data_IF_704901394859
#
_entry.id   IF_704901394859
#
_cell.length_a   1.000
_cell.length_b   1.000
_cell.length_c   1.000
_cell.angle_alpha   90.00
_cell.angle_beta   90.00
_cell.angle_gamma   90.00
#
_symmetry.space_group_name_H-M   'P 1'
#
loop_
_entity.id
_entity.type
_entity.pdbx_description
1 polymer ?
#
# COMPACT_ATOMS: atom_id res chain seq x y z
N UNK A 1 15.43 -21.51 -11.64
CA UNK A 1 14.97 -20.42 -12.54
C UNK A 1 13.02 -20.84 -11.85
N UNK A 2 12.56 -19.71 -11.74
CA UNK A 2 11.19 -20.18 -11.05
C UNK A 2 10.44 -20.56 -12.36
N UNK A 3 9.36 -21.19 -11.97
CA UNK A 3 8.26 -21.99 -12.70
C UNK A 3 7.61 -20.41 -13.38
N UNK A 4 7.25 -20.92 -14.92
CA UNK A 4 7.27 -19.60 -15.56
C UNK A 4 5.83 -19.01 -15.08
N UNK A 5 5.20 -18.12 -14.31
CA UNK A 5 3.71 -17.49 -14.63
C UNK A 5 2.96 -17.92 -16.31
N UNK A 6 2.25 -18.90 -15.94
CA UNK A 6 0.81 -19.27 -17.02
C UNK A 6 -0.30 -18.56 -16.64
N UNK A 7 -0.68 -18.18 -17.70
CA UNK A 7 -2.18 -17.72 -18.32
C UNK A 7 -2.53 -17.98 -19.23
N UNK A 8 -3.50 -18.68 -19.33
CA UNK A 8 -4.72 -19.59 -19.98
C UNK A 8 -5.57 -18.71 -20.45
N UNK A 9 -6.49 -18.35 -19.73
CA UNK A 9 -7.80 -17.56 -20.12
C UNK A 9 -7.86 -16.27 -19.57
N UNK A 10 -8.91 -15.57 -19.34
CA UNK A 10 -8.79 -14.32 -18.62
C UNK A 10 -9.31 -14.25 -17.13
N UNK A 11 -9.84 -15.65 -16.68
CA UNK A 11 -10.04 -15.39 -15.37
C UNK A 11 -8.63 -16.08 -14.72
N UNK A 12 -7.24 -16.39 -14.99
CA UNK A 12 -5.81 -16.73 -14.86
C UNK A 12 -5.56 -15.10 -14.99
N UNK A 13 -5.86 -14.15 -15.46
CA UNK A 13 -5.50 -13.10 -15.79
C UNK A 13 -5.89 -11.76 -15.14
N UNK A 14 -7.41 -12.35 -14.78
CA UNK A 14 -7.65 -11.18 -13.53
C UNK A 14 -7.31 -11.67 -12.16
N UNK A 15 -7.21 -13.10 -12.10
CA UNK A 15 -6.38 -13.53 -10.64
C UNK A 15 -5.41 -13.08 -10.51
N UNK A 16 -4.65 -13.16 -11.59
CA UNK A 16 -2.95 -12.81 -10.98
C UNK A 16 -2.90 -11.20 -10.96
N UNK A 17 -3.80 -10.61 -11.66
CA UNK A 17 -3.68 -9.10 -11.74
C UNK A 17 -4.24 -8.73 -10.21
N UNK A 18 -5.49 -9.37 -9.84
CA UNK A 18 -5.54 -9.34 -8.07
C UNK A 18 -4.48 -9.24 -7.13
N UNK A 19 -3.88 -10.31 -7.46
CA UNK A 19 -2.91 -10.97 -6.65
C UNK A 19 -1.74 -9.41 -6.61
N UNK A 20 -1.29 -9.35 -8.09
CA UNK A 20 -0.87 -8.02 -8.12
C UNK A 20 -0.94 -6.60 -7.56
N UNK A 21 -2.42 -6.54 -7.31
CA UNK A 21 -3.05 -5.07 -6.80
C UNK A 21 -2.68 -5.59 -4.81
N UNK A 22 -3.02 -6.58 -4.79
CA UNK A 22 -3.02 -6.98 -3.26
C UNK A 22 -1.25 -6.45 -2.33
N UNK A 23 -0.19 -7.08 -3.49
CA UNK A 23 1.33 -7.15 -3.70
C UNK A 23 1.37 -5.38 -3.04
N UNK A 24 0.66 -4.44 -4.46
CA UNK A 24 1.67 -3.25 -4.13
C UNK A 24 0.79 -2.51 -3.63
N UNK A 25 -0.49 -2.78 -2.74
CA UNK A 25 -1.17 -2.09 -2.17
C UNK A 25 -0.39 -2.66 -0.40
N UNK A 26 0.19 -3.68 -0.13
CA UNK A 26 0.48 -4.11 1.13
C UNK A 26 2.39 -3.56 1.41
N UNK A 27 2.81 -4.19 0.49
CA UNK A 27 3.68 -3.03 0.36
C UNK A 27 4.15 -1.96 0.17
N UNK A 28 3.07 -0.58 -0.36
CA UNK A 28 2.96 0.61 -0.16
C UNK A 28 2.31 0.71 1.72
N UNK A 29 1.61 -0.49 2.28
CA UNK A 29 1.65 -0.31 3.79
C UNK A 29 2.80 -0.15 4.72
N UNK A 30 4.01 -1.14 4.15
CA UNK A 30 5.14 -1.49 4.53
C UNK A 30 6.01 -0.19 4.93
N UNK A 31 6.13 0.39 3.57
CA UNK A 31 6.54 1.73 3.55
C UNK A 31 5.86 2.95 3.92
N UNK A 32 5.11 3.07 4.36
CA UNK A 32 4.57 4.12 5.00
C UNK A 32 4.83 3.69 6.55
N UNK A 33 4.72 2.62 6.99
CA UNK A 33 4.61 2.09 8.21
C UNK A 33 5.93 2.56 8.92
N UNK A 34 7.04 2.38 8.12
CA UNK A 34 8.31 2.62 8.04
C UNK A 34 8.68 3.66 8.09
N UNK A 35 8.37 4.58 7.50
CA UNK A 35 8.20 6.04 7.32
C UNK A 35 7.66 6.96 8.67
N UNK A 36 6.91 6.03 8.95
CA UNK A 36 6.08 6.82 10.10
C UNK A 36 6.78 7.11 11.26
N UNK A 37 7.64 5.89 11.28
CA UNK A 37 8.08 5.40 12.53
C UNK A 37 9.33 6.16 13.10
N UNK A 38 10.00 6.95 11.87
CA UNK A 38 10.89 8.19 11.95
C UNK A 38 10.74 9.16 13.00
N UNK A 39 11.49 9.58 13.59
CA UNK A 39 12.08 10.11 14.31
C UNK A 39 11.59 11.37 13.70
N UNK A 40 11.09 13.06 13.93
CA UNK A 40 10.77 13.89 13.53
C UNK A 40 11.94 15.36 14.02
N UNK A 41 12.58 15.04 15.55
CA UNK A 41 13.01 16.46 15.82
C UNK A 41 14.39 16.26 16.41
N UNK A 42 15.08 17.21 16.83
CA UNK A 42 16.58 16.72 17.94
C UNK A 42 16.28 16.43 19.54
N UNK A 43 14.75 16.66 19.56
CA UNK A 43 14.34 16.21 21.37
C UNK A 43 13.74 15.05 21.30
N UNK A 44 14.12 14.34 19.87
CA UNK A 44 13.56 12.85 20.27
C UNK A 44 15.19 12.22 19.97
N UNK A 45 16.37 12.65 20.47
CA UNK A 45 18.01 11.97 20.64
C UNK A 45 18.47 12.37 19.39
N UNK A 46 18.26 13.13 18.29
CA UNK A 46 19.42 12.86 17.42
C UNK A 46 19.59 14.17 17.37
N UNK A 47 21.22 14.32 16.55
CA UNK A 47 21.88 15.61 16.10
C UNK A 47 20.99 15.96 14.91
N UNK A 48 21.64 17.35 14.76
CA UNK A 48 20.69 18.34 13.22
C UNK A 48 21.50 17.61 12.30
N UNK A 49 22.40 17.00 12.03
CA UNK A 49 23.22 16.66 10.87
C UNK A 49 21.78 14.96 10.88
N UNK A 50 21.94 13.90 12.30
CA UNK A 50 20.95 12.70 11.71
C UNK A 50 19.80 13.10 11.46
N UNK A 51 18.79 13.88 12.16
CA UNK A 51 17.60 14.35 11.67
C UNK A 51 17.63 15.20 10.24
N UNK A 52 18.69 15.49 9.64
CA UNK A 52 18.69 16.02 8.17
C UNK A 52 18.38 14.84 7.35
N UNK A 53 19.38 13.85 7.76
CA UNK A 53 19.48 12.35 6.99
C UNK A 53 18.26 11.33 7.21
N UNK A 54 17.54 11.64 8.52
CA UNK A 54 16.29 11.23 8.80
C UNK A 54 15.12 11.69 7.83
N UNK A 55 15.42 12.89 7.91
CA UNK A 55 13.98 13.64 7.22
C UNK A 55 14.18 13.76 5.99
N UNK A 56 15.59 13.09 5.04
CA UNK A 56 15.58 12.50 3.53
C UNK A 56 15.40 11.09 3.47
N UNK A 57 15.23 10.82 4.38
CA UNK A 57 15.30 9.03 4.20
C UNK A 57 13.49 8.99 4.28
N UNK A 58 12.48 9.33 5.40
CA UNK A 58 11.91 9.81 4.66
C UNK A 58 10.38 10.16 4.20
N UNK A 59 11.37 11.06 3.28
CA UNK A 59 10.99 11.56 2.29
C UNK A 59 11.20 10.60 1.31
N UNK A 60 12.06 9.68 0.85
CA UNK A 60 12.36 9.17 -0.17
C UNK A 60 12.00 7.49 -0.17
N UNK A 61 10.99 7.02 1.22
CA UNK A 61 10.92 6.18 1.44
C UNK A 61 8.69 6.17 1.41
N UNK A 62 8.51 7.90 1.85
CA UNK A 62 6.74 8.26 1.53
C UNK A 62 6.77 8.56 0.00
N UNK A 63 8.07 8.86 -0.97
CA UNK A 63 7.83 9.01 -2.24
C UNK A 63 8.13 8.07 -3.23
N UNK A 64 8.44 6.70 -2.86
CA UNK A 64 8.53 5.47 -2.96
C UNK A 64 6.90 4.44 -2.44
N UNK A 65 6.60 5.01 -1.79
CA UNK A 65 4.80 4.57 -0.99
C UNK A 65 3.81 5.38 -1.85
N UNK A 66 4.72 6.33 -2.46
CA UNK A 66 3.21 7.15 -3.41
C UNK A 66 3.58 6.60 -4.54
N UNK A 67 4.90 6.21 -5.75
CA UNK A 67 5.06 5.50 -6.28
C UNK A 67 4.02 3.80 -6.55
N UNK A 68 3.98 3.16 -5.54
CA UNK A 68 3.39 2.22 -5.19
C UNK A 68 1.73 2.43 -5.57
N UNK A 69 1.10 3.75 -5.19
CA UNK A 69 -0.01 4.08 -5.17
C UNK A 69 -0.52 3.99 -6.81
N UNK A 70 0.57 4.69 -7.45
CA UNK A 70 0.48 4.68 -9.24
C UNK A 70 0.05 2.73 -9.74
N UNK A 71 1.17 2.39 -9.10
CA UNK A 71 1.81 0.77 -9.47
C UNK A 71 -0.04 0.18 -9.00
N UNK A 72 0.07 0.21 -8.02
CA UNK A 72 -2.29 0.17 -7.68
C UNK A 72 -2.91 0.48 -9.16
N UNK A 73 -2.87 1.49 -9.06
CA UNK A 73 -3.70 2.22 -10.44
C UNK A 73 -3.40 2.02 -11.91
N UNK A 74 -2.34 1.35 -11.76
CA UNK A 74 -1.79 1.07 -13.00
C UNK A 74 -2.48 -0.49 -13.51
N UNK A 75 -2.82 -1.90 -12.09
CA UNK A 75 -2.72 -2.88 -12.04
C UNK A 75 -4.58 -2.77 -12.37
N UNK A 76 -5.16 -1.33 -11.54
CA UNK A 76 -6.98 -1.82 -11.39
C UNK A 76 -7.19 -0.97 -12.79
N UNK A 77 -6.62 -0.08 -13.74
CA UNK A 77 -6.42 0.49 -15.30
C UNK A 77 -6.51 -1.06 -16.21
N UNK A 78 -5.22 -1.70 -15.89
CA UNK A 78 -5.34 -3.61 -16.26
C UNK A 78 -6.42 -4.56 -16.48
N UNK A 79 -6.75 -4.38 -14.49
CA UNK A 79 -8.05 -5.09 -14.18
C UNK A 79 -9.33 -3.97 -15.07
N UNK A 80 -9.50 -3.03 -15.67
CA UNK A 80 -10.59 -2.43 -16.24
C UNK A 80 -10.45 -2.58 -17.39
N UNK A 81 -9.55 -2.30 -18.36
CA UNK A 81 -9.14 -3.02 -19.71
C UNK A 81 -9.84 -4.04 -19.99
N UNK A 82 -9.60 -5.24 -19.29
CA UNK A 82 -9.88 -6.69 -19.54
C UNK A 82 -11.56 -7.17 -19.01
N UNK A 83 -11.83 -5.97 -18.62
CA UNK A 83 -13.71 -6.03 -18.16
C UNK A 83 -13.69 -6.46 -16.70
N UNK A 84 -12.82 -6.52 -15.81
CA UNK A 84 -12.63 -7.17 -14.93
C UNK A 84 -13.25 -5.64 -13.39
N UNK A 85 -13.84 -5.85 -12.28
CA UNK A 85 -13.97 -4.65 -11.78
C UNK A 85 -12.51 -4.59 -11.09
N UNK A 86 -12.24 -3.20 -10.50
CA UNK A 86 -10.92 -2.76 -9.62
C UNK A 86 -11.00 -3.79 -8.32
N UNK A 87 -9.85 -3.81 -8.00
CA UNK A 87 -9.67 -5.08 -7.03
C UNK A 87 -8.50 -3.99 -5.86
N UNK A 88 -9.35 -3.93 -4.47
CA UNK A 88 -8.75 -3.25 -3.44
C UNK A 88 -8.50 -3.78 -1.92
N UNK A 89 -9.14 -5.43 -2.24
CA UNK A 89 -8.64 -6.53 -0.97
C UNK A 89 -7.91 -6.42 -1.13
N UNK A 90 -7.36 -7.16 0.23
CA UNK A 90 -5.93 -7.45 0.76
C UNK A 90 -6.53 -8.03 2.35
N UNK A 91 -5.57 -9.16 2.42
CA UNK A 91 -5.29 -9.68 3.91
C UNK A 91 -4.70 -8.58 4.99
N UNK A 92 -5.20 -8.94 6.49
CA UNK A 92 -4.92 -7.79 7.55
C UNK A 92 -3.09 -8.38 7.72
N UNK A 93 -2.14 -7.43 8.71
CA UNK A 93 -0.58 -8.01 8.92
C UNK A 93 -1.13 -8.43 10.27
N UNK A 94 0.05 -9.16 10.48
CA UNK A 94 1.06 -9.83 9.62
C UNK A 94 0.27 -10.79 8.75
N UNK A 95 0.81 -11.05 7.49
CA UNK A 95 0.30 -12.24 6.36
C UNK A 95 1.28 -13.40 6.54
N UNK A 96 1.09 -14.46 6.84
CA UNK A 96 2.08 -15.06 6.26
C UNK A 96 1.99 -15.36 4.37
N UNK A 97 2.92 -16.31 4.13
CA UNK A 97 3.29 -16.45 2.78
C UNK A 97 2.49 -18.15 2.39
N UNK A 98 1.08 -17.83 3.26
CA UNK A 98 0.62 -19.18 2.41
C UNK A 98 -0.49 -18.72 0.98
N UNK A 99 -0.78 -16.98 0.87
CA UNK A 99 -0.98 -16.71 -0.57
C UNK A 99 -0.05 -15.69 -1.56
N UNK A 100 1.06 -15.48 -1.03
CA UNK A 100 2.60 -14.89 -1.53
C UNK A 100 3.50 -16.37 -1.42
N UNK A 101 3.99 -16.41 -2.40
CA UNK A 101 5.33 -16.80 -2.32
C UNK A 101 5.73 -17.88 -1.24
N UNK A 102 6.19 -18.36 -0.40
CA UNK A 102 7.15 -18.74 0.70
C UNK A 102 8.29 -17.64 0.96
N UNK A 103 8.70 -17.03 -0.14
CA UNK A 103 9.68 -16.22 -0.06
C UNK A 103 9.37 -14.65 0.28
N UNK A 104 8.38 -14.44 -0.17
CA UNK A 104 8.01 -13.02 0.21
C UNK A 104 6.81 -12.87 1.95
N UNK A 105 7.58 -12.43 2.32
CA UNK A 105 6.81 -12.00 3.78
C UNK A 105 5.85 -10.70 3.86
N UNK A 106 4.75 -9.99 4.27
CA UNK A 106 4.12 -9.28 4.41
C UNK A 106 4.18 -8.52 5.73
N UNK A 107 4.66 -7.96 6.25
CA UNK A 107 4.65 -7.83 7.57
C UNK A 107 5.12 -6.05 8.04
N UNK A 108 4.56 -5.34 8.52
CA UNK A 108 4.80 -3.73 9.73
C UNK A 108 6.48 -3.87 9.94
N UNK A 109 7.29 -3.35 9.49
CA UNK A 109 8.06 -3.03 10.54
C UNK A 109 8.76 -1.51 10.77
N UNK A 110 9.30 -1.02 11.96
CA UNK A 110 9.58 0.06 12.03
C UNK A 110 10.53 0.38 11.36
N UNK A 111 11.22 1.74 10.74
CA UNK A 111 12.28 1.78 10.31
C UNK A 111 13.61 1.69 10.90
N UNK A 112 14.67 0.52 10.00
CA UNK A 112 15.93 0.19 10.74
C UNK A 112 16.17 -0.78 9.47
N UNK A 113 17.13 -1.30 10.09
CA UNK A 113 18.17 -2.32 9.29
C UNK A 113 17.14 -3.79 8.86
N UNK A 114 16.29 -4.26 9.43
CA UNK A 114 15.15 -5.13 9.09
C UNK A 114 14.59 -4.65 8.40
N UNK A 115 13.59 -3.67 8.07
CA UNK A 115 12.66 -3.43 7.28
C UNK A 115 13.33 -3.04 6.24
N UNK A 116 14.60 -2.27 6.18
CA UNK A 116 15.23 -1.71 4.52
C UNK A 116 15.90 -3.26 3.84
N UNK A 117 16.47 -3.98 4.61
CA UNK A 117 16.34 -5.37 3.82
C UNK A 117 15.54 -6.17 3.76
N UNK A 118 14.19 -5.94 4.32
CA UNK A 118 13.33 -6.67 3.73
C UNK A 118 12.29 -5.96 2.42
N UNK A 119 12.62 -4.53 2.15
CA UNK A 119 12.22 -3.54 1.42
C UNK A 119 13.72 -4.18 -0.02
N UNK A 120 15.48 -3.67 0.52
CA UNK A 120 15.61 -4.44 -0.88
C UNK A 120 15.17 -5.95 -1.39
N UNK A 121 14.40 -6.97 -0.40
CA UNK A 121 14.45 -8.12 -0.90
C UNK A 121 13.18 -8.44 -1.69
N UNK A 122 12.18 -6.79 -1.41
CA UNK A 122 11.10 -7.13 -2.26
C UNK A 122 11.62 -6.76 -3.50
N UNK A 123 11.86 -5.97 -4.13
CA UNK A 123 12.54 -4.23 -4.88
C UNK A 123 13.47 -5.12 -5.53
N UNK A 124 13.91 -6.48 -5.35
CA UNK A 124 15.29 -6.46 -6.41
C UNK A 124 14.81 -6.98 -7.78
N UNK A 125 16.26 -6.79 -8.00
CA UNK A 125 15.85 -7.22 -9.89
C UNK A 125 15.69 -8.41 -9.87
N UNK A 126 15.46 -9.09 -10.86
CA UNK A 126 15.59 -10.30 -11.26
C UNK A 126 16.88 -10.86 -11.50
N UNK A 127 16.75 -12.34 -11.55
CA UNK A 127 18.38 -12.67 -11.34
C UNK A 127 19.34 -12.24 -10.44
N UNK A 128 19.18 -11.14 -9.62
CA UNK A 128 19.90 -11.03 -8.61
C UNK A 128 19.67 -11.47 -7.20
N UNK A 129 20.57 -12.45 -6.81
CA UNK A 129 20.57 -12.87 -5.39
C UNK A 129 20.88 -12.18 -4.15
N UNK A 130 19.85 -12.16 -3.37
CA UNK A 130 19.63 -11.20 -2.32
C UNK A 130 19.30 -12.29 -0.91
N UNK A 131 19.91 -12.32 -0.05
CA UNK A 131 19.41 -13.29 1.03
C UNK A 131 18.47 -12.07 1.66
N UNK A 132 17.26 -12.62 2.12
CA UNK A 132 16.48 -12.20 2.67
C UNK A 132 16.87 -11.61 4.18
N UNK A 133 16.11 -11.02 5.05
CA UNK A 133 15.81 -10.96 6.54
C UNK A 133 16.63 -11.92 7.40
N UNK A 134 17.62 -12.37 8.11
CA UNK A 134 18.03 -13.00 8.02
C UNK A 134 16.87 -13.71 9.64
N UNK A 135 16.87 -15.15 9.42
CA UNK A 135 15.75 -15.46 11.08
C UNK A 135 14.73 -15.82 10.51
N UNK A 136 13.82 -15.20 9.39
CA UNK A 136 12.90 -15.35 8.44
C UNK A 136 13.36 -16.70 7.43
N UNK A 137 13.28 -17.21 8.31
CA UNK A 137 13.15 -18.70 7.07
C UNK A 137 11.70 -18.93 6.24
N UNK A 138 12.13 -19.09 5.03
CA UNK A 138 11.30 -19.38 4.03
C UNK A 138 10.39 -20.82 4.17
N UNK A 139 9.01 -20.37 5.06
CA UNK A 139 8.29 -21.37 5.16
C UNK A 139 7.97 -22.46 4.09
N UNK A 140 8.74 -23.82 4.07
CA UNK A 140 9.18 -24.91 3.31
C UNK A 140 8.44 -24.16 1.89
N UNK A 141 9.27 -25.04 0.49
CA UNK A 141 8.14 -25.03 -0.46
C UNK A 141 6.77 -25.61 -0.78
N UNK A 142 5.70 -24.92 -0.39
CA UNK A 142 4.38 -25.33 -0.78
C UNK A 142 4.09 -26.15 -2.15
N UNK A 143 3.85 -28.07 -1.55
CA UNK A 143 3.69 -28.62 -2.80
C UNK A 143 3.28 -28.22 -3.92
N UNK A 144 3.99 -29.13 -4.88
CA UNK A 144 3.84 -28.23 -6.54
C UNK A 144 1.86 -29.15 -6.49
N UNK A 145 0.86 -28.20 -6.50
CA UNK A 145 0.12 -29.11 -6.98
C UNK A 145 -0.25 -29.86 -8.49
N UNK A 146 -0.24 -30.43 -8.91
CA UNK A 146 -1.14 -30.28 -10.41
C UNK A 146 -2.30 -29.78 -10.65
N UNK A 147 -1.71 -29.08 -12.10
CA UNK A 147 -2.81 -27.65 -12.17
C UNK A 147 -3.81 -28.82 -12.18
N UNK A 148 -4.87 -27.97 -12.24
CA UNK A 148 -6.52 -28.92 -12.37
C UNK A 148 -7.26 -28.39 -13.62
N UNK A 149 -8.22 -28.82 -13.78
CA UNK A 149 -8.91 -28.58 -15.11
C UNK A 149 -8.61 -27.10 -16.17
N UNK A 150 -7.91 -26.23 -15.38
CA UNK A 150 -7.73 -24.75 -15.68
C UNK A 150 -9.26 -23.97 -15.60
N UNK A 151 -9.95 -24.58 -14.84
CA UNK A 151 -11.23 -23.76 -15.03
C UNK A 151 -10.89 -22.69 -13.67
N UNK A 152 -10.49 -23.45 -12.95
CA UNK A 152 -10.28 -22.58 -11.85
C UNK A 152 -9.09 -22.27 -11.31
N UNK A 153 -8.93 -20.30 -11.72
CA UNK A 153 -7.37 -19.99 -11.27
C UNK A 153 -6.77 -20.77 -9.97
N UNK A 154 -5.28 -21.00 -10.47
CA UNK A 154 -4.34 -21.70 -9.21
C UNK A 154 -3.17 -20.43 -9.05
N UNK A 155 -2.75 -20.35 -7.48
CA UNK A 155 -2.02 -19.95 -7.09
C UNK A 155 -0.87 -19.93 -7.68
N UNK A 156 0.07 -19.19 -8.23
CA UNK A 156 1.26 -19.07 -9.23
C UNK A 156 2.74 -18.79 -8.32
N UNK A 157 3.73 -19.29 -8.39
CA UNK A 157 4.83 -18.78 -7.81
C UNK A 157 5.36 -17.37 -8.65
N UNK A 158 6.35 -16.71 -8.27
CA UNK A 158 7.10 -15.76 -8.78
C UNK A 158 8.42 -15.60 -7.84
N UNK A 159 9.44 -14.93 -8.23
CA UNK A 159 10.60 -14.72 -7.35
C UNK A 159 10.86 -13.28 -6.95
N UNK A 160 10.01 -12.80 -7.96
CA UNK A 160 10.74 -11.08 -7.36
C UNK A 160 9.40 -10.63 -8.45
N UNK A 161 8.53 -9.66 -7.84
CA UNK A 161 7.93 -8.12 -8.19
C UNK A 161 8.10 -7.96 -10.09
N UNK A 162 8.96 -8.09 -10.41
CA UNK A 162 9.83 -7.90 -11.46
C UNK A 162 9.35 -9.05 -12.38
N UNK A 163 9.20 -10.20 -12.06
CA UNK A 163 9.03 -11.87 -12.40
C UNK A 163 7.39 -11.93 -12.40
N UNK A 164 6.61 -11.54 -11.90
CA UNK A 164 5.32 -11.63 -11.99
C UNK A 164 4.55 -10.03 -13.09
N UNK A 165 5.06 -9.18 -13.11
CA UNK A 165 4.32 -8.53 -13.90
C UNK A 165 4.84 -9.16 -15.55
N UNK A 166 6.44 -9.55 -15.42
CA UNK A 166 6.71 -10.16 -16.98
C UNK A 166 5.79 -11.28 -17.55
N UNK A 167 4.80 -11.47 -16.34
CA UNK A 167 4.11 -13.02 -16.15
C UNK A 167 3.13 -12.60 -16.88
N UNK A 168 2.48 -11.19 -16.06
CA UNK A 168 1.28 -10.49 -16.64
C UNK A 168 1.51 -10.48 -18.14
N UNK A 169 2.51 -9.48 -18.44
CA UNK A 169 2.84 -9.24 -20.04
C UNK A 169 2.82 -10.44 -21.02
N UNK A 170 3.41 -11.50 -20.62
CA UNK A 170 3.34 -12.22 -21.41
C UNK A 170 1.77 -13.01 -21.76
N UNK A 171 1.16 -13.12 -20.42
CA UNK A 171 -0.18 -13.28 -20.59
C UNK A 171 -1.29 -12.57 -20.98
N UNK A 172 -1.18 -10.73 -21.30
CA UNK A 172 -1.66 -10.18 -21.95
C UNK A 172 -1.37 -10.59 -23.44
N UNK A 173 0.15 -11.00 -24.27
CA UNK A 173 0.34 -11.28 -25.29
C UNK A 173 -0.24 -12.75 -25.23
N UNK A 174 -0.28 -13.63 -24.59
CA UNK A 174 -0.80 -14.97 -24.82
C UNK A 174 -2.50 -14.69 -25.12
N UNK A 175 -3.17 -13.32 -24.54
CA UNK A 175 -4.74 -13.92 -24.42
C UNK A 175 -5.27 -13.39 -25.99
N UNK A 176 -3.81 -11.83 -26.53
CA UNK A 176 -4.44 -11.35 -27.65
C UNK A 176 -4.12 -12.45 -29.13
N UNK A 177 -3.28 -13.15 -28.45
CA UNK A 177 -2.82 -13.80 -29.65
C UNK A 177 -4.24 -15.32 -29.68
N UNK A 178 -4.82 -16.07 -28.53
CA UNK A 178 -6.02 -16.90 -28.63
C UNK A 178 -7.14 -16.02 -28.93
N UNK A 179 -7.36 -14.61 -28.27
CA UNK A 179 -8.68 -13.90 -28.94
C UNK A 179 -8.90 -12.90 -29.64
N UNK A 180 -7.65 -12.65 -30.07
CA UNK A 180 -7.64 -10.77 -30.88
C UNK A 180 -7.67 -10.05 -29.96
N UNK A 181 -7.07 -8.83 -29.87
CA UNK A 181 -6.93 -8.09 -28.98
C UNK A 181 -8.46 -6.98 -28.63
N UNK A 182 -9.36 -6.87 -29.71
CA UNK A 182 -10.45 -6.40 -29.68
C UNK A 182 -11.30 -7.07 -28.81
N UNK A 183 -10.82 -8.49 -28.33
CA UNK A 183 -11.82 -9.37 -27.34
C UNK A 183 -11.05 -9.53 -25.91
N UNK A 184 -9.64 -8.77 -26.20
CA UNK A 184 -9.24 -8.99 -24.85
C UNK A 184 -9.99 -7.98 -24.13
N UNK A 185 -9.11 -6.62 -24.63
CA UNK A 185 -9.24 -5.62 -24.28
C UNK A 185 -10.71 -4.82 -24.73
N UNK A 186 -11.97 -5.25 -23.48
CA UNK A 186 -13.20 -4.90 -23.84
C UNK A 186 -13.64 -3.71 -22.72
N UNK A 187 -12.56 -3.55 -21.85
CA UNK A 187 -13.39 -2.26 -20.67
C UNK A 187 -13.01 -0.51 -21.62
N UNK A 188 -13.57 -0.15 -21.26
CA UNK A 188 -13.85 1.59 -21.75
C UNK A 188 -12.29 2.23 -20.88
N UNK A 189 -11.46 2.91 -21.91
CA UNK A 189 -10.60 3.92 -20.88
C UNK A 189 -11.05 4.98 -20.02
N UNK A 190 -12.45 5.60 -20.33
CA UNK A 190 -13.60 6.51 -19.33
C UNK A 190 -13.51 5.53 -18.25
N UNK A 191 -13.11 4.54 -18.11
CA UNK A 191 -13.43 3.91 -16.59
C UNK A 191 -11.88 3.58 -16.21
N UNK A 192 -10.91 4.32 -16.67
CA UNK A 192 -9.56 4.45 -15.69
C UNK A 192 -9.09 5.37 -15.49
N UNK A 193 -8.61 5.76 -14.81
CA UNK A 193 -7.63 6.54 -14.07
C UNK A 193 -6.50 7.09 -14.91
N UNK A 194 -6.55 8.37 -14.63
CA UNK A 194 -5.28 8.93 -16.02
C UNK A 194 -4.61 10.12 -15.00
N UNK A 195 -3.28 10.69 -15.10
CA UNK A 195 -2.82 11.59 -15.29
C UNK A 195 -3.39 12.94 -14.61
N UNK A 196 -4.51 13.00 -15.20
CA UNK A 196 -5.94 13.87 -14.77
C UNK A 196 -6.16 14.23 -13.70
N UNK A 197 -6.71 13.06 -13.19
CA UNK A 197 -6.89 13.30 -11.90
C UNK A 197 -6.03 13.11 -10.50
N UNK A 198 -4.42 12.19 -10.66
CA UNK A 198 -3.97 12.18 -9.46
C UNK A 198 -2.17 12.72 -10.00
N UNK A 199 -2.36 13.74 -10.87
CA UNK A 199 -1.01 14.30 -11.35
C UNK A 199 0.42 13.46 -11.72
N UNK A 200 -0.07 12.04 -12.19
CA UNK A 200 1.22 11.04 -12.21
C UNK A 200 1.28 10.86 -13.67
N UNK A 201 2.48 11.23 -14.95
CA UNK A 201 2.67 11.61 -15.91
C UNK A 201 2.23 9.72 -16.55
N UNK A 202 3.04 8.87 -15.98
CA UNK A 202 3.27 7.46 -15.62
C UNK A 202 1.63 6.69 -16.10
N UNK A 203 0.59 7.33 -15.15
CA UNK A 203 -0.61 6.93 -15.03
C UNK A 203 -1.19 7.12 -16.29
N UNK A 204 -1.54 6.78 -17.49
CA UNK A 204 -2.12 6.13 -18.95
C UNK A 204 -3.26 5.33 -18.89
N UNK A 205 -4.29 5.38 -19.59
CA UNK A 205 -4.85 4.23 -20.25
C UNK A 205 -4.51 3.19 -20.61
N UNK A 206 -4.50 2.32 -19.84
CA UNK A 206 -4.39 0.47 -20.72
C UNK A 206 -6.09 0.26 -21.77
N UNK A 207 -5.66 0.53 -23.14
CA UNK A 207 -6.26 0.27 -23.94
C UNK A 207 -6.01 -1.15 -25.38
N UNK A 208 -5.02 -1.40 -24.94
CA UNK A 208 -4.69 -2.26 -26.34
C UNK A 208 -3.09 -3.13 -25.38
N UNK A 209 -2.86 -3.93 -25.99
CA UNK A 209 -1.51 -5.13 -25.67
C UNK A 209 -0.57 -3.97 -25.60
N UNK A 210 -0.28 -2.94 -26.38
CA UNK A 210 1.06 -2.17 -26.88
C UNK A 210 0.77 -1.00 -25.09
N UNK A 211 0.22 -0.36 -24.83
CA UNK A 211 -0.15 0.42 -23.51
C UNK A 211 -0.35 -0.85 -22.40
N UNK A 212 -0.71 -2.17 -22.01
CA UNK A 212 -0.83 -2.71 -21.06
C UNK A 212 1.07 -3.07 -21.11
N UNK A 213 1.52 -3.28 -21.71
CA UNK A 213 2.96 -3.42 -22.27
C UNK A 213 3.62 -2.47 -21.29
N UNK A 214 3.61 -1.10 -21.72
CA UNK A 214 3.51 0.25 -21.24
C UNK A 214 3.89 0.36 -19.50
N UNK A 215 2.63 -0.08 -19.21
CA UNK A 215 2.12 0.27 -17.81
C UNK A 215 2.72 -0.71 -17.18
N UNK A 216 2.89 -2.17 -17.78
CA UNK A 216 4.24 -2.97 -16.85
C UNK A 216 5.65 -2.73 -16.93
N UNK A 217 5.77 -2.33 -18.32
CA UNK A 217 7.44 -1.25 -17.72
C UNK A 217 7.40 -0.13 -17.16
N UNK A 218 6.14 0.73 -17.72
CA UNK A 218 6.44 1.41 -16.06
C UNK A 218 6.51 1.31 -14.74
N UNK A 219 6.10 -0.01 -13.94
CA UNK A 219 6.05 -0.49 -13.01
C UNK A 219 7.76 -1.47 -12.44
N UNK A 220 7.96 -2.05 -13.41
CA UNK A 220 8.97 -2.65 -13.17
C UNK A 220 10.41 -1.80 -13.41
N UNK A 221 9.81 -0.94 -13.94
CA UNK A 221 11.50 0.39 -14.25
C UNK A 221 11.68 0.93 -13.22
N UNK A 222 10.35 1.28 -12.07
CA UNK A 222 10.23 1.98 -11.31
C UNK A 222 10.34 1.16 -9.99
N UNK A 223 10.14 0.04 -9.66
CA UNK A 223 10.73 -0.57 -8.97
C UNK A 223 12.19 -1.91 -9.14
N UNK A 224 12.21 -2.15 -9.79
CA UNK A 224 13.59 -2.87 -10.06
C UNK A 224 14.55 -1.94 -10.70
N UNK A 225 14.31 -0.99 -12.05
CA UNK A 225 15.17 -0.27 -12.69
C UNK A 225 14.80 -0.81 -14.26
N UNK A 226 15.28 -0.22 -15.24
CA UNK A 226 15.17 -0.31 -16.49
C UNK A 226 16.79 -1.56 -16.08
N UNK A 227 16.65 -2.47 -17.59
CA UNK A 227 17.85 -3.65 -17.20
C UNK A 227 19.25 -2.94 -17.01
N UNK A 228 19.45 -2.87 -16.08
CA UNK A 228 20.59 -2.51 -15.41
C UNK A 228 21.21 -1.01 -15.12
N UNK A 229 19.84 -0.45 -15.03
CA UNK A 229 20.17 1.16 -13.92
C UNK A 229 18.78 1.38 -13.44
N UNK A 230 18.98 0.38 -11.76
CA UNK A 230 18.83 0.39 -10.81
C UNK A 230 18.62 1.26 -9.78
N UNK A 231 19.77 2.22 -10.21
CA UNK A 231 20.18 3.45 -8.79
C UNK A 231 18.98 4.04 -8.62
N UNK A 232 18.35 4.55 -9.60
CA UNK A 232 16.87 5.88 -9.56
C UNK A 232 15.91 4.86 -9.04
N UNK A 233 15.79 3.51 -9.32
CA UNK A 233 14.59 2.68 -8.92
C UNK A 233 14.62 2.56 -7.18
N UNK A 234 13.47 1.82 -7.12
CA UNK A 234 13.09 2.09 -5.56
C UNK A 234 14.18 0.86 -4.86
N UNK A 235 14.93 0.03 -5.83
CA UNK A 235 15.80 -1.06 -5.24
C UNK A 235 17.12 0.37 -4.65
N UNK A 236 17.26 0.62 -5.73
CA UNK A 236 18.91 1.28 -5.72
C UNK A 236 18.63 2.90 -4.70
N UNK A 237 17.04 3.15 -4.49
CA UNK A 237 16.93 4.30 -3.41
C UNK A 237 16.96 3.48 -1.93
N UNK A 238 16.31 2.59 -2.08
CA UNK A 238 16.21 1.75 -0.45
C UNK A 238 17.87 1.42 -0.19
N UNK A 239 18.78 1.08 -1.15
CA UNK A 239 20.14 0.68 -1.22
C UNK A 239 21.21 2.37 -0.21
N UNK A 240 20.60 3.10 -1.24
CA UNK A 240 21.51 4.19 -0.36
C UNK A 240 21.12 4.38 0.67
N UNK A 241 19.96 4.09 1.22
CA UNK A 241 19.47 4.12 2.84
C UNK A 241 19.97 3.32 3.37
N UNK A 242 20.04 2.23 3.33
CA UNK A 242 20.91 1.31 3.81
C UNK A 242 22.35 1.70 4.22
N UNK A 243 22.79 2.07 2.92
CA UNK A 243 24.56 2.07 3.09
C UNK A 243 24.55 3.55 4.59
N UNK A 244 23.85 4.53 3.98
CA UNK A 244 23.63 5.69 4.47
C UNK A 244 23.28 5.38 6.25
N UNK A 245 22.35 4.65 6.61
CA UNK A 245 21.83 3.96 7.49
C UNK A 245 22.83 3.39 8.42
N UNK A 246 23.88 2.57 7.62
CA UNK A 246 24.65 1.14 8.00
C UNK A 246 25.95 2.07 8.51
N UNK A 247 26.67 3.54 7.61
CA UNK A 247 27.51 4.38 8.17
C UNK A 247 26.98 4.99 9.50
N UNK A 248 26.37 5.42 9.97
CA UNK A 248 25.95 6.19 11.10
C UNK A 248 26.02 5.59 11.96
N UNK A 249 25.57 3.80 11.65
CA UNK A 249 25.35 3.19 12.83
C UNK A 249 26.83 2.78 13.29
N UNK A 250 27.99 2.53 12.22
CA UNK A 250 29.57 2.51 12.84
C UNK A 250 29.64 3.79 13.39
N UNK A 251 29.47 5.02 13.07
CA UNK A 251 29.87 6.13 13.87
C UNK A 251 29.26 6.10 15.07
N UNK A 252 28.19 6.07 15.57
CA UNK A 252 27.29 5.65 16.45
C UNK A 252 26.58 4.46 16.45
N UNK A 253 26.81 3.36 17.61
CA UNK A 253 26.18 1.96 17.44
C UNK A 253 24.71 2.17 18.39
N UNK A 254 24.65 3.16 19.45
CA UNK A 254 23.22 3.61 19.46
C UNK A 254 22.65 4.51 19.07
N UNK A 255 22.55 5.12 17.57
CA UNK A 255 22.17 5.13 16.33
C UNK A 255 20.84 4.90 16.27
N UNK A 256 19.52 5.35 17.21
CA UNK A 256 18.24 5.25 16.62
C UNK A 256 17.07 6.29 16.06
N UNK A 257 17.32 5.91 15.12
CA UNK A 257 16.32 6.93 13.90
C UNK A 257 14.95 6.69 13.87
N UNK A 258 14.43 5.60 14.63
CA UNK A 258 13.12 5.43 14.54
C UNK A 258 12.48 5.28 15.96
N UNK A 259 11.38 5.69 16.94
CA UNK A 259 10.38 5.28 17.67
C UNK A 259 10.89 3.75 17.80
N UNK A 260 10.66 3.64 19.20
CA UNK A 260 10.13 1.89 19.42
C UNK A 260 8.50 1.82 19.35
N UNK A 261 8.22 1.88 18.32
CA UNK A 261 7.30 1.40 17.65
C UNK A 261 6.57 0.05 17.43
N UNK A 262 5.81 -1.01 17.31
CA UNK A 262 4.90 -2.28 17.31
C UNK A 262 3.70 -1.57 16.48
N UNK A 263 3.31 -2.53 15.29
CA UNK A 263 1.76 -2.87 14.97
C UNK A 263 0.71 -3.47 15.68
N UNK A 264 0.04 -2.31 16.38
CA UNK A 264 -0.90 -2.50 17.39
C UNK A 264 -2.47 -2.37 16.90
N UNK A 265 -2.90 -3.05 17.48
CA UNK A 265 -4.17 -3.75 17.37
C UNK A 265 -5.28 -3.05 18.35
N UNK A 266 -6.44 -3.03 18.37
CA UNK A 266 -7.60 -2.36 19.13
C UNK A 266 -8.16 -3.57 19.27
N UNK A 267 -8.28 -4.18 18.19
CA UNK A 267 -8.92 -5.88 18.14
C UNK A 267 -8.18 -6.72 17.75
N UNK A 268 -7.27 -6.84 18.26
CA UNK A 268 -6.10 -8.56 17.95
C UNK A 268 -6.91 -9.25 17.15
N UNK A 269 -6.93 -9.81 15.59
CA UNK A 269 -7.04 -11.32 15.10
C UNK A 269 -5.66 -12.64 16.31
N UNK A 270 -6.39 -13.39 17.01
CA UNK A 270 -5.80 -14.05 18.07
C UNK A 270 -4.32 -13.25 19.02
N UNK A 271 -3.72 -14.38 19.35
CA UNK A 271 -2.79 -13.19 19.76
C UNK A 271 -1.51 -12.68 19.46
N UNK A 272 -1.86 -11.68 18.85
CA UNK A 272 -1.52 -10.53 18.22
C UNK A 272 -0.68 -9.68 19.11
N UNK A 273 0.93 -9.34 19.23
CA UNK A 273 1.65 -9.65 19.74
C UNK A 273 1.84 -7.70 20.93
N UNK A 274 1.04 -7.46 20.25
CA UNK A 274 0.20 -5.94 20.68
C UNK A 274 -0.71 -5.12 20.50
N UNK A 275 -1.45 -5.62 21.64
CA UNK A 275 -2.92 -4.82 21.71
C UNK A 275 -2.38 -3.47 22.29
N UNK A 276 -3.96 -2.49 21.60
CA UNK A 276 -3.89 -1.03 22.35
C UNK A 276 -4.61 -1.32 23.58
N UNK A 277 -3.90 -0.95 24.48
CA UNK A 277 -5.12 -0.55 26.19
C UNK A 277 -5.49 0.71 26.51
N UNK A 278 -4.53 1.46 26.06
CA UNK A 278 -4.86 2.70 26.01
C UNK A 278 -5.76 3.64 25.79
N UNK A 279 -6.60 4.04 26.16
CA UNK A 279 -8.42 4.35 26.07
C UNK A 279 -8.28 5.56 24.51
N UNK A 280 -7.83 6.65 24.81
CA UNK A 280 -6.98 7.66 23.68
C UNK A 280 -6.32 6.82 22.13
N UNK A 281 -5.50 6.39 22.80
CA UNK A 281 -4.64 5.43 21.32
C UNK A 281 -5.55 4.50 20.37
N UNK A 282 -6.58 3.44 21.41
CA UNK A 282 -7.42 2.93 20.77
C UNK A 282 -8.27 3.78 19.80
N UNK A 283 -8.61 4.54 20.25
CA UNK A 283 -9.47 5.83 19.77
C UNK A 283 -8.66 6.21 18.59
N UNK A 284 -7.77 6.72 18.64
CA UNK A 284 -6.96 7.65 17.34
C UNK A 284 -6.67 5.79 16.75
N UNK A 285 -6.50 4.89 16.77
CA UNK A 285 -5.86 3.77 16.04
C UNK A 285 -7.31 2.92 15.54
N UNK A 286 -8.46 3.42 16.12
CA UNK A 286 -9.68 2.69 15.42
C UNK A 286 -9.93 4.24 14.33
N UNK A 287 -9.85 5.43 14.60
CA UNK A 287 -10.22 6.74 13.82
C UNK A 287 -8.89 6.64 12.31
N UNK A 288 -7.98 5.91 12.58
CA UNK A 288 -7.20 5.79 11.31
C UNK A 288 -7.39 4.40 10.57
N UNK A 289 -7.79 3.84 10.94
CA UNK A 289 -8.44 2.26 10.25
C UNK A 289 -9.70 2.18 9.66
N UNK A 290 -10.42 3.29 10.28
CA UNK A 290 -11.62 3.62 9.63
C UNK A 290 -11.56 4.21 8.60
N UNK A 291 -11.04 5.58 8.60
CA UNK A 291 -10.62 6.36 7.83
C UNK A 291 -9.27 6.31 6.32
N UNK A 292 -8.85 4.87 6.58
CA UNK A 292 -8.35 3.92 6.19
C UNK A 292 -9.19 3.22 4.91
N UNK A 293 -10.17 2.81 5.63
CA UNK A 293 -11.58 2.06 5.23
C UNK A 293 -12.58 3.14 3.92
N UNK A 294 -12.00 4.67 4.55
CA UNK A 294 -13.08 5.41 3.31
C UNK A 294 -12.06 5.89 2.62
N UNK A 295 -10.84 5.88 2.01
CA UNK A 295 -10.16 6.04 1.49
C UNK A 295 -10.33 4.76 0.22
N UNK A 296 -9.86 3.74 0.73
CA UNK A 296 -10.48 2.65 -0.27
C UNK A 296 -12.22 2.37 -0.67
N UNK A 297 -12.60 2.86 -0.20
CA UNK A 297 -14.00 3.18 -0.39
C UNK A 297 -14.17 3.95 -1.70
N UNK A 298 -14.02 5.69 -1.59
CA UNK A 298 -13.64 5.82 -2.36
C UNK A 298 -12.81 6.09 -3.34
N UNK A 299 -11.75 5.98 -3.50
CA UNK A 299 -10.57 4.84 -4.86
C UNK A 299 -11.56 3.84 -5.45
N UNK A 300 -12.49 2.86 -4.67
CA UNK A 300 -13.16 1.59 -5.70
C UNK A 300 -14.02 2.76 -5.95
N UNK A 301 -14.67 3.72 -5.66
CA UNK A 301 -15.73 4.11 -6.38
C UNK A 301 -15.36 4.99 -7.17
N UNK A 302 -14.37 5.81 -7.28
CA UNK A 302 -13.43 6.32 -8.43
C UNK A 302 -13.55 5.27 -9.54
N UNK A 303 -12.97 4.31 -9.79
CA UNK A 303 -12.47 3.23 -10.73
C UNK A 303 -14.06 2.40 -11.11
N UNK A 304 -14.98 2.32 -10.02
CA UNK A 304 -16.30 2.02 -10.46
C UNK A 304 -17.31 3.06 -10.98
N UNK A 305 -16.81 3.84 -12.02
CA UNK A 305 -16.99 5.21 -12.52
C UNK A 305 -18.62 4.96 -13.01
N UNK A 306 -19.26 3.76 -13.56
CA UNK A 306 -20.61 3.82 -13.45
C UNK A 306 -21.13 5.41 -14.91
N UNK A 307 -22.00 5.83 -14.53
CA UNK A 307 -22.62 6.98 -15.10
C UNK A 307 -21.82 8.38 -14.82
N UNK A 308 -21.07 8.51 -13.64
CA UNK A 308 -20.46 9.64 -12.64
C UNK A 308 -19.85 10.29 -14.20
N UNK A 309 -20.01 11.74 -13.97
CA UNK A 309 -19.57 13.08 -14.40
C UNK A 309 -18.01 13.02 -14.11
N UNK A 310 -16.88 13.62 -14.96
CA UNK A 310 -16.01 13.96 -14.88
C UNK A 310 -15.61 14.68 -13.81
N UNK A 311 -16.87 15.46 -13.33
CA UNK A 311 -16.48 16.43 -12.29
C UNK A 311 -16.69 15.67 -10.75
N UNK A 312 -17.47 14.78 -11.11
CA UNK A 312 -18.14 13.78 -9.46
C UNK A 312 -16.77 12.64 -9.45
N UNK A 313 -15.95 12.39 -10.60
CA UNK A 313 -14.38 11.38 -10.75
C UNK A 313 -13.29 12.34 -9.87
N UNK A 314 -13.20 13.38 -10.15
CA UNK A 314 -12.36 14.85 -10.25
C UNK A 314 -12.37 14.56 -8.16
N UNK A 315 -13.84 15.12 -7.94
CA UNK A 315 -14.28 15.56 -6.23
C UNK A 315 -13.70 14.32 -5.66
N UNK A 316 -13.83 12.85 -6.18
CA UNK A 316 -13.26 11.80 -5.79
C UNK A 316 -11.99 11.40 -5.83
N UNK A 317 -11.19 11.65 -6.82
CA UNK A 317 -9.66 11.87 -6.37
C UNK A 317 -9.15 12.61 -5.78
N UNK A 318 -9.86 14.14 -5.92
CA UNK A 318 -9.34 15.00 -4.73
C UNK A 318 -9.37 14.86 -3.24
N UNK A 319 -10.75 14.20 -2.78
CA UNK A 319 -10.90 13.81 -1.97
C UNK A 319 -10.29 12.64 -1.26
N UNK A 320 -9.57 11.58 -2.00
CA UNK A 320 -8.74 10.57 -1.76
C UNK A 320 -7.45 11.10 -1.74
N UNK A 321 -6.69 12.11 -1.99
CA UNK A 321 -5.69 12.54 -2.21
C UNK A 321 -5.08 13.90 -0.78
N UNK A 322 -6.69 14.26 -0.12
CA UNK A 322 -6.51 14.67 1.09
C UNK A 322 -6.63 13.99 2.06
N UNK A 323 -7.03 12.66 2.24
CA UNK A 323 -8.03 11.92 3.21
C UNK A 323 -6.19 11.15 3.19
N UNK A 324 -5.42 10.67 2.22
CA UNK A 324 -4.63 10.21 2.47
C UNK A 324 -3.17 11.22 3.38
N UNK A 325 -3.30 12.42 2.23
CA UNK A 325 -2.29 13.62 2.95
C UNK A 325 -2.31 14.21 4.32
N UNK A 326 -3.75 14.89 4.23
CA UNK A 326 -4.10 15.22 5.66
C UNK A 326 -4.80 14.75 6.72
N UNK A 327 -5.04 13.41 6.41
CA UNK A 327 -5.49 12.20 7.65
C UNK A 327 -4.69 11.29 7.87
N UNK A 328 -4.52 10.76 6.76
CA UNK A 328 -4.18 9.25 7.36
C UNK A 328 -2.46 9.26 7.81
N UNK A 329 -1.72 10.50 7.28
CA UNK A 329 -0.54 10.42 7.23
C UNK A 329 -0.39 11.00 8.87
N UNK A 330 -0.95 12.05 9.04
CA UNK A 330 -1.00 12.76 10.39
C UNK A 330 -1.08 11.69 11.48
N UNK A 331 -2.26 11.29 11.33
CA UNK A 331 -2.79 10.17 12.13
C UNK A 331 -2.26 8.80 12.41
N UNK A 332 -1.52 8.61 11.40
CA UNK A 332 -0.17 7.34 10.99
C UNK A 332 1.09 7.65 11.90
N UNK A 333 1.33 8.95 11.58
CA UNK A 333 2.82 9.73 12.50
C UNK A 333 2.08 9.92 14.02
N UNK A 334 1.01 10.33 14.37
CA UNK A 334 0.74 10.58 15.45
C UNK A 334 0.66 9.10 16.67
N UNK A 335 -0.05 8.52 15.88
CA UNK A 335 -0.02 6.93 16.56
C UNK A 335 1.16 6.88 17.58
N UNK A 336 2.14 6.93 16.26
CA UNK A 336 3.62 6.59 16.97
C UNK A 336 4.36 7.52 17.96
N UNK A 337 3.59 7.97 18.27
CA UNK A 337 3.97 9.15 19.69
C UNK A 337 3.15 8.36 20.65
N UNK A 338 1.84 7.49 20.99
CA UNK A 338 0.82 7.55 21.76
C UNK A 338 1.43 6.10 22.38
N UNK A 339 0.92 5.43 23.93
CA UNK A 339 1.97 4.62 24.03
C UNK A 339 0.20 3.49 23.82
N UNK A 340 1.32 2.03 23.55
CA UNK A 340 0.27 0.61 23.17
C UNK A 340 -0.66 0.77 24.26
N UNK A 341 0.17 1.30 25.92
CA UNK A 341 -0.59 0.69 27.24
C UNK A 341 0.75 0.31 28.74
N UNK A 342 0.22 0.30 29.56
CA UNK A 342 0.56 0.13 30.35
C UNK A 342 1.57 -1.26 30.69
N UNK A 343 1.32 -2.50 29.89
CA UNK A 343 1.97 -3.37 29.77
C UNK A 343 2.78 -3.32 28.89
N UNK A 344 3.21 -2.51 28.07
CA UNK A 344 4.56 -2.05 27.23
C UNK A 344 5.00 -1.18 27.55
N UNK A 345 5.60 -0.75 28.89
CA UNK A 345 6.28 0.73 28.80
C UNK A 345 7.64 0.91 28.03
N UNK A 346 7.07 2.05 27.55
CA UNK A 346 7.80 3.04 26.79
C UNK A 346 8.14 2.49 24.66
N UNK A 347 6.96 1.20 24.67
CA UNK A 347 6.96 1.13 23.10
C UNK A 347 5.47 1.59 23.24
N UNK A 348 5.63 2.54 21.87
CA UNK A 348 4.15 3.64 21.21
C UNK A 348 3.67 2.43 20.15
N UNK A 349 2.00 2.63 19.61
CA UNK A 349 1.79 1.89 18.81
C UNK A 349 1.85 2.46 17.23
N UNK A 350 2.25 2.01 16.41
CA UNK A 350 2.36 1.75 15.16
C UNK A 350 0.58 1.94 14.16
N UNK A 351 0.09 2.05 13.24
CA UNK A 351 -0.84 2.09 12.47
C UNK A 351 -1.10 0.69 12.08
N UNK A 352 -1.60 -0.60 12.20
CA UNK A 352 -1.99 -1.66 11.96
C UNK A 352 -2.76 -1.71 10.57
N UNK A 353 -3.21 -0.94 10.16
CA UNK A 353 -3.74 -0.68 8.99
C UNK A 353 -4.89 -1.80 8.66
N UNK A 354 -5.87 -1.47 9.30
CA UNK A 354 -6.77 -2.96 9.77
C UNK A 354 -8.31 -2.42 8.99
N UNK A 355 -8.43 -3.63 8.15
CA UNK A 355 -9.44 -3.74 7.18
C UNK A 355 -10.19 -4.84 7.70
N UNK A 356 -11.85 -3.65 8.32
CA UNK A 356 -12.82 -4.71 9.02
C UNK A 356 -13.24 -5.26 8.02
N UNK A 357 -14.01 -4.68 6.52
CA UNK A 357 -14.40 -5.14 5.44
C UNK A 357 -13.88 -4.34 4.47
N UNK A 358 -14.42 -5.56 3.19
CA UNK A 358 -13.64 -5.30 1.96
C UNK A 358 -14.52 -3.93 1.36
N UNK A 359 -13.99 -3.01 1.02
CA UNK A 359 -14.81 -1.78 -0.03
C UNK A 359 -16.08 -2.27 -0.57
N UNK A 360 -17.06 -1.58 -0.35
CA UNK A 360 -18.46 -2.22 -0.99
C UNK A 360 -18.78 -1.20 -1.78
N UNK A 361 -19.29 -1.50 -3.11
CA UNK A 361 -19.67 -0.91 -4.09
C UNK A 361 -21.29 -0.72 -3.98
N UNK A 362 -21.58 0.41 -3.43
CA UNK A 362 -23.36 0.97 -3.94
C UNK A 362 -23.63 1.19 -5.69
N UNK A 363 -24.75 0.61 -6.26
CA UNK A 363 -24.66 0.79 -7.43
C UNK A 363 -24.57 2.29 -8.11
N UNK A 364 -25.50 2.95 -7.18
CA UNK A 364 -26.18 4.59 -7.63
C UNK A 364 -24.90 5.29 -6.75
N UNK A 365 -25.18 6.31 -7.03
CA UNK A 365 -24.67 7.73 -6.56
C UNK A 365 -24.80 8.09 -5.96
N UNK A 366 -26.05 8.27 -5.58
CA UNK A 366 -26.90 8.69 -4.45
C UNK A 366 -27.02 8.13 -3.09
N UNK A 367 -26.77 7.08 -3.23
CA UNK A 367 -26.90 6.53 -1.81
C UNK A 367 -25.34 6.52 -1.38
N UNK A 368 -24.09 6.29 -2.31
CA UNK A 368 -22.98 6.34 -1.88
C UNK A 368 -22.39 7.54 -1.53
N UNK A 369 -22.81 8.41 -1.77
CA UNK A 369 -22.81 10.03 -1.37
C UNK A 369 -23.18 10.71 -0.14
N UNK A 370 -24.66 9.42 0.18
CA UNK A 370 -24.95 9.91 1.70
C UNK A 370 -24.42 9.07 2.78
N UNK A 371 -23.82 7.97 2.19
CA UNK A 371 -23.01 6.78 2.92
C UNK A 371 -22.07 7.38 3.11
N UNK A 372 -20.94 8.02 2.40
CA UNK A 372 -19.85 8.58 2.89
C UNK A 372 -19.98 9.72 3.36
N UNK A 373 -20.88 10.43 3.17
CA UNK A 373 -21.67 11.81 4.30
C UNK A 373 -21.68 11.43 5.23
N UNK A 374 -22.33 10.65 5.81
CA UNK A 374 -22.80 10.23 7.53
C UNK A 374 -21.47 9.72 7.72
N UNK A 375 -20.74 8.86 6.83
CA UNK A 375 -19.27 7.89 7.14
C UNK A 375 -18.54 9.05 7.85
N UNK A 376 -17.85 10.33 7.16
CA UNK A 376 -17.01 10.85 7.35
C UNK A 376 -17.27 12.36 8.61
N UNK A 377 -18.72 12.58 8.68
CA UNK A 377 -19.15 13.20 9.58
C UNK A 377 -19.30 12.54 11.26
N UNK A 378 -19.23 11.14 11.35
CA UNK A 378 -19.03 10.04 12.45
C UNK A 378 -17.87 10.02 12.76
N UNK A 379 -16.89 10.02 11.54
CA UNK A 379 -15.34 9.97 12.35
C UNK A 379 -15.19 11.55 12.71
N UNK A 380 -15.37 12.77 11.99
CA UNK A 380 -15.25 13.82 12.42
C UNK A 380 -15.60 14.04 13.81
N UNK A 381 -16.85 13.56 14.02
CA UNK A 381 -17.53 13.46 15.63
C UNK A 381 -17.09 12.62 16.68
N UNK A 382 -16.39 11.78 15.96
CA UNK A 382 -15.23 10.56 16.59
C UNK A 382 -13.88 11.23 17.46
N UNK A 383 -13.58 12.04 16.16
CA UNK A 383 -12.37 13.24 16.34
C UNK A 383 -12.52 14.25 17.73
N UNK A 384 -13.06 14.76 17.22
CA UNK A 384 -14.39 15.41 18.37
C UNK A 384 -14.00 15.28 20.10
N UNK A 385 -14.67 13.97 19.92
CA UNK A 385 -14.85 13.36 21.64
C UNK A 385 -13.32 13.26 21.98
N UNK A 386 -12.45 12.60 20.99
CA UNK A 386 -10.99 12.63 21.32
C UNK A 386 -10.37 13.84 22.00
N UNK A 387 -10.59 14.81 20.79
CA UNK A 387 -9.86 15.89 21.45
C UNK A 387 -10.17 16.94 22.83
N UNK A 388 -11.99 15.98 23.38
CA UNK A 388 -11.95 16.27 24.93
C UNK A 388 -11.31 15.85 25.96
N UNK A 389 -10.85 15.09 25.86
CA UNK A 389 -9.49 14.16 26.42
C UNK A 389 -8.67 15.19 26.80
N UNK A 390 -8.39 15.36 28.26
CA UNK A 390 -6.61 16.38 28.81
C UNK A 390 -5.64 16.19 27.86
N UNK A 391 -5.61 14.93 27.66
CA UNK A 391 -4.19 14.80 26.95
C UNK A 391 -4.20 14.50 25.46
N UNK A 392 -5.15 14.99 24.84
CA UNK A 392 -5.61 14.77 23.56
C UNK A 392 -4.69 15.54 22.61
N UNK A 393 -3.99 14.97 21.63
CA UNK A 393 -2.82 15.11 20.58
C UNK A 393 -3.67 16.57 20.10
N UNK A 394 -3.01 18.19 19.71
CA UNK A 394 -3.82 18.84 19.25
C UNK A 394 -3.76 18.63 17.37
N UNK A 395 -2.99 17.68 16.96
CA UNK A 395 -3.50 17.70 15.35
C UNK A 395 -4.58 16.48 15.20
N UNK A 396 -5.10 16.38 15.65
CA UNK A 396 -6.60 16.00 16.77
C UNK A 396 -7.99 16.54 15.93
N UNK A 397 -7.21 18.07 16.20
CA UNK A 397 -8.84 19.44 16.04
C UNK A 397 -8.49 19.41 14.60
N UNK A 398 -7.38 19.79 13.71
CA UNK A 398 -6.59 19.75 12.16
C UNK A 398 -7.74 18.54 11.53
N UNK A 399 -7.33 17.56 12.38
CA UNK A 399 -8.22 16.15 11.38
C UNK A 399 -9.54 16.52 11.35
N UNK A 400 -10.42 16.72 12.29
CA UNK A 400 -11.92 16.69 12.82
C UNK A 400 -12.20 17.71 11.97
N UNK A 401 -11.75 19.09 12.13
CA UNK A 401 -11.87 19.90 10.60
C UNK A 401 -11.69 19.60 9.32
N UNK A 402 -10.69 18.59 9.16
CA UNK A 402 -10.74 18.30 7.71
C UNK A 402 -11.70 17.25 7.36
N UNK A 403 -12.34 16.00 7.99
CA UNK A 403 -12.67 15.39 7.72
C UNK A 403 -14.40 15.77 7.43
N UNK A 404 -14.97 16.77 8.65
CA UNK A 404 -16.20 17.57 8.12
C UNK A 404 -16.28 18.39 7.17
N UNK A 405 -14.90 19.09 6.52
CA UNK A 405 -14.54 19.72 5.61
C UNK A 405 -15.01 18.77 4.03
N UNK A 406 -14.18 17.12 4.57
CA UNK A 406 -14.72 16.88 3.39
C UNK A 406 -16.10 15.59 3.23
N UNK A 407 -16.66 15.51 4.19
CA UNK A 407 -18.07 15.29 4.43
C UNK A 407 -19.01 16.32 3.60
N UNK A 408 -18.60 17.47 3.66
CA UNK A 408 -19.77 18.78 2.89
C UNK A 408 -18.89 18.34 1.69
N UNK A 409 -17.25 18.65 1.34
CA UNK A 409 -17.26 18.49 0.20
C UNK A 409 -17.80 17.09 -0.97
N UNK A 410 -17.81 16.18 -0.65
CA UNK A 410 -18.04 14.64 -1.00
C UNK A 410 -20.04 14.82 -1.09
N UNK A 411 -20.52 15.82 -0.34
CA UNK A 411 -21.96 15.60 0.06
C UNK A 411 -23.04 16.32 -1.14
#
# INVERSE_FOLDING_TARGET
>A
MGNPIRIGNREDLIFILSEASTLEHMVMCEYLFAAFSLKRGTGEGLTSDQLKAVTKWERVISDVATQEMLHLSLVNNMLTAIGAAPYFGRPNFPHPSNYFPPSIQLVLLPFGEEALRQFLYLERPDGMAIEGVPGWEAIGALPEKERGTGIVPEQQYFSTIGNLYRGIEQGFSTLVKKYGEKRVFIGGSEAQATSEYFGWPKLTPVTDLKTATEAVEAIVTEGEGARGDWTNAHFGKFLGILNEYMEMKKQNADFAPARSVVPAYVRPPNDAEAQITDPLTGGVGDLFNATYGVVLTVLSRFFTRGDATTEELRKLSDAAVQLMTNIIKPLGVLLTTLPVGHHLPGITAGPSFEMYRRPYLLPRHEEARLILYERLTELSDDAARLTSSPSAPKELRMIEATLRELAIFLS
#
